data_IF_585608630961
#
_entry.id   IF_585608630961
#
_cell.length_a   1.000
_cell.length_b   1.000
_cell.length_c   1.000
_cell.angle_alpha   90.00
_cell.angle_beta   90.00
_cell.angle_gamma   90.00
#
_symmetry.space_group_name_H-M   'P 1'
#
loop_
_entity.id
_entity.type
_entity.pdbx_description
1 polymer ?
#
# COMPACT_ATOMS: atom_id res chain seq x y z
N UNK A 1 -6.46 -13.55 -1.00
CA UNK A 1 -5.24 -13.00 -0.10
C UNK A 1 -5.67 -11.74 0.64
N UNK A 2 -5.66 -11.95 1.95
CA UNK A 2 -5.56 -10.65 2.87
C UNK A 2 -4.07 -9.64 3.38
N UNK A 3 -2.99 -10.44 2.56
CA UNK A 3 -1.62 -9.82 2.93
C UNK A 3 -1.51 -8.72 2.84
N UNK A 4 -2.28 -7.93 1.54
CA UNK A 4 -2.16 -6.64 1.36
C UNK A 4 -3.13 -5.44 1.88
N UNK A 5 -3.50 -5.78 2.46
CA UNK A 5 -5.39 -5.07 2.95
C UNK A 5 -5.13 -4.58 3.82
N UNK A 6 -3.46 -4.42 4.33
CA UNK A 6 -3.58 -3.10 5.22
C UNK A 6 -3.06 -1.95 5.36
N UNK A 7 -3.18 -1.34 4.15
CA UNK A 7 -3.72 -0.09 3.66
C UNK A 7 -4.69 0.84 4.07
N UNK A 8 -6.18 0.42 3.72
CA UNK A 8 -7.06 1.18 4.17
C UNK A 8 -7.06 1.69 5.97
N UNK A 9 -6.84 -0.19 6.87
CA UNK A 9 -7.19 0.28 7.91
C UNK A 9 -5.85 1.36 8.96
N UNK A 10 -4.51 0.92 8.20
CA UNK A 10 -3.36 2.15 8.36
C UNK A 10 -3.49 3.64 8.13
N UNK A 11 -4.72 3.77 6.57
CA UNK A 11 -4.94 5.17 6.23
C UNK A 11 -6.28 5.74 7.26
N UNK A 12 -7.33 4.93 7.55
CA UNK A 12 -8.09 5.02 8.80
C UNK A 12 -7.45 5.46 10.52
N UNK A 13 -6.29 4.99 10.43
CA UNK A 13 -5.44 4.98 11.73
C UNK A 13 -4.91 6.70 11.35
N UNK A 14 -4.21 6.97 11.01
CA UNK A 14 -3.16 7.79 10.26
C UNK A 14 -3.92 9.34 10.04
N UNK A 15 -4.68 9.19 8.92
CA UNK A 15 -4.98 10.14 8.65
C UNK A 15 -5.98 11.19 9.69
N UNK A 16 -6.62 10.61 10.57
CA UNK A 16 -7.55 11.93 11.58
C UNK A 16 -6.50 12.39 12.18
N UNK A 17 -5.13 11.63 12.76
CA UNK A 17 -3.49 12.42 13.13
C UNK A 17 -3.62 14.03 12.60
N UNK A 18 -3.51 13.65 11.46
CA UNK A 18 -3.55 15.20 10.77
C UNK A 18 -2.17 15.66 10.25
N UNK A 19 -0.96 14.24 10.28
CA UNK A 19 0.13 14.22 10.44
C UNK A 19 0.70 15.25 8.94
N UNK A 20 1.94 15.62 9.27
CA UNK A 20 2.34 16.52 7.69
C UNK A 20 2.52 15.34 7.26
N UNK A 21 2.37 15.58 5.47
CA UNK A 21 2.66 14.45 4.42
C UNK A 21 3.46 13.92 4.34
N UNK A 22 4.74 14.06 4.76
CA UNK A 22 6.13 13.57 4.89
C UNK A 22 6.29 12.35 5.97
N UNK A 23 5.42 13.56 7.09
CA UNK A 23 5.45 11.94 8.34
C UNK A 23 4.75 10.63 8.13
N UNK A 24 3.27 10.97 7.21
CA UNK A 24 2.33 10.69 7.05
C UNK A 24 3.03 9.46 6.11
N UNK A 25 3.47 10.01 4.97
CA UNK A 25 4.11 8.89 4.29
C UNK A 25 4.94 7.98 4.54
N UNK A 26 6.11 8.97 4.85
CA UNK A 26 7.18 7.86 6.10
C UNK A 26 7.22 7.37 6.58
N UNK A 27 5.94 7.26 7.61
CA UNK A 27 5.43 6.65 9.10
C UNK A 27 5.22 5.15 7.80
N UNK A 28 4.02 5.16 7.12
CA UNK A 28 2.99 4.37 6.25
C UNK A 28 4.14 3.45 5.39
N UNK A 29 5.62 4.24 4.94
CA UNK A 29 6.25 3.42 4.40
C UNK A 29 7.17 2.36 5.01
N UNK A 30 7.87 2.94 6.28
CA UNK A 30 8.18 2.29 7.22
C UNK A 30 7.57 0.98 8.05
N UNK A 31 6.15 1.29 8.59
CA UNK A 31 5.21 0.28 8.84
C UNK A 31 5.33 -1.08 7.83
N UNK A 32 4.86 -0.53 6.51
CA UNK A 32 4.89 -1.94 5.53
C UNK A 32 6.34 -2.16 5.49
N UNK A 33 7.49 -1.42 5.26
CA UNK A 33 8.45 -1.89 4.95
C UNK A 33 9.03 -2.93 6.12
N UNK A 34 8.99 -2.73 7.18
CA UNK A 34 9.36 -3.69 8.30
C UNK A 34 7.80 -4.92 8.44
N UNK A 35 6.94 -4.36 8.37
CA UNK A 35 6.13 -5.77 8.53
C UNK A 35 6.41 -6.67 6.84
N UNK A 36 6.61 -5.98 5.70
CA UNK A 36 7.75 -6.94 4.53
C UNK A 36 8.67 -7.45 4.67
N UNK A 37 9.41 -7.13 5.46
CA UNK A 37 11.09 -7.97 5.66
C UNK A 37 10.87 -8.68 6.48
N UNK A 38 9.86 -8.99 7.42
CA UNK A 38 9.38 -9.84 8.76
C UNK A 38 9.15 -10.85 7.77
N UNK A 39 8.18 -10.99 6.67
CA UNK A 39 7.51 -11.54 6.19
C UNK A 39 8.45 -12.30 5.47
N UNK A 40 9.57 -11.50 4.56
CA UNK A 40 10.20 -12.12 3.68
C UNK A 40 10.92 -13.08 4.41
N UNK A 41 11.54 -13.46 4.87
CA UNK A 41 12.45 -14.82 5.47
C UNK A 41 11.61 -15.71 5.61
N UNK A 42 10.60 -16.07 6.71
CA UNK A 42 9.42 -17.12 6.83
C UNK A 42 9.08 -17.50 5.10
N UNK A 43 8.64 -16.67 4.40
CA UNK A 43 7.94 -16.86 3.08
C UNK A 43 9.31 -17.40 1.75
N UNK A 44 10.08 -17.10 2.52
CA UNK A 44 11.60 -18.19 1.30
C UNK A 44 11.83 -19.20 1.89
N UNK A 45 11.64 -19.62 3.02
CA UNK A 45 12.11 -20.99 3.90
C UNK A 45 10.53 -21.91 3.51
N UNK A 46 9.38 -21.29 3.41
CA UNK A 46 8.46 -22.12 3.07
C UNK A 46 8.16 -22.63 1.41
N UNK A 47 8.56 -21.45 0.85
CA UNK A 47 7.99 -21.24 -0.84
C UNK A 47 9.40 -21.32 -1.94
N UNK A 48 10.22 -22.08 -3.03
CA UNK A 48 10.97 -22.30 -3.09
C UNK A 48 10.39 -21.37 -4.81
N UNK A 49 10.72 -20.15 -5.13
CA UNK A 49 10.39 -19.63 -6.39
C UNK A 49 10.81 -20.19 -7.52
N UNK A 50 9.92 -20.38 -8.50
CA UNK A 50 9.71 -21.02 -10.47
C UNK A 50 10.70 -20.07 -10.87
N UNK A 51 11.55 -20.55 -11.80
CA UNK A 51 11.77 -19.52 -12.87
C UNK A 51 11.28 -18.49 -13.31
N UNK A 52 10.08 -18.60 -13.67
CA UNK A 52 9.02 -17.44 -13.85
C UNK A 52 8.74 -16.17 -12.67
N UNK A 53 9.13 -16.52 -11.57
CA UNK A 53 8.76 -15.90 -10.29
C UNK A 53 10.34 -14.94 -10.29
N UNK A 54 11.67 -15.71 -10.63
CA UNK A 54 12.45 -15.14 -10.44
C UNK A 54 12.85 -13.87 -11.41
N UNK A 55 12.29 -14.68 -12.85
CA UNK A 55 11.99 -12.77 -13.57
C UNK A 55 11.68 -11.68 -13.53
N UNK A 56 10.16 -12.07 -12.71
CA UNK A 56 9.48 -10.83 -12.16
C UNK A 56 10.21 -10.23 -10.58
N UNK A 57 10.94 -10.72 -10.39
CA UNK A 57 11.67 -10.23 -8.67
C UNK A 57 12.87 -9.47 -9.34
N UNK A 58 13.77 -9.98 -10.34
CA UNK A 58 14.48 -9.45 -11.18
C UNK A 58 13.82 -7.98 -11.83
N UNK A 59 13.12 -8.35 -12.92
CA UNK A 59 12.01 -6.98 -13.37
C UNK A 59 11.65 -6.08 -12.51
N UNK A 60 11.35 -6.80 -11.18
CA UNK A 60 10.85 -5.66 -9.58
C UNK A 60 12.02 -4.67 -9.67
N UNK A 61 13.74 -4.96 -9.66
CA UNK A 61 14.61 -4.80 -9.19
C UNK A 61 14.14 -2.72 -9.61
N UNK A 62 14.21 -2.72 -11.40
CA UNK A 62 14.28 -1.18 -12.06
C UNK A 62 12.98 -0.89 -11.85
N UNK A 63 11.97 -1.77 -11.65
CA UNK A 63 10.69 -1.09 -11.24
C UNK A 63 10.28 -0.39 -9.91
N UNK A 64 10.81 -0.95 -8.95
CA UNK A 64 10.89 0.04 -7.64
C UNK A 64 11.55 0.99 -7.25
N UNK A 65 12.93 1.52 -7.89
CA UNK A 65 13.33 2.61 -7.81
C UNK A 65 13.13 3.67 -8.79
N UNK A 66 13.05 3.63 -10.22
CA UNK A 66 11.86 4.39 -10.60
C UNK A 66 10.62 5.00 -10.40
N UNK A 67 9.34 3.87 -10.03
CA UNK A 67 8.40 4.31 -9.45
C UNK A 67 8.43 4.61 -7.60
N UNK A 68 9.51 4.79 -7.07
CA UNK A 68 9.95 5.72 -5.76
C UNK A 68 10.68 6.85 -6.02
N UNK A 69 11.26 7.23 -7.13
CA UNK A 69 11.38 8.72 -7.49
C UNK A 69 10.73 9.15 -8.38
N UNK A 70 9.74 8.56 -9.26
CA UNK A 70 7.71 9.22 -9.71
C UNK A 70 7.34 9.63 -8.35
N UNK A 71 7.11 8.43 -7.58
CA UNK A 71 6.18 8.66 -6.32
C UNK A 71 6.59 9.85 -5.33
N UNK A 72 8.22 9.99 -5.23
CA UNK A 72 8.73 11.60 -4.39
C UNK A 72 8.39 12.47 -5.32
N UNK A 73 8.34 12.38 -6.45
CA UNK A 73 8.21 13.77 -7.57
C UNK A 73 6.85 14.18 -7.48
N UNK A 74 5.99 13.07 -7.21
CA UNK A 74 4.42 13.44 -7.30
C UNK A 74 4.07 14.13 -5.89
N UNK A 75 4.92 13.23 -5.13
CA UNK A 75 4.01 13.90 -3.63
C UNK A 75 4.94 15.20 -3.39
N UNK A 76 5.78 15.34 -3.79
CA UNK A 76 6.25 17.18 -3.69
C UNK A 76 6.02 18.26 -4.55
N UNK A 77 5.12 17.33 -5.53
CA UNK A 77 4.05 18.75 -6.20
C UNK A 77 2.98 19.11 -5.57
N UNK A 78 2.70 18.02 -4.70
CA UNK A 78 0.96 17.84 -4.15
C UNK A 78 1.30 18.40 -2.77
N UNK A 79 0.22 19.60 -2.02
CA UNK A 79 0.56 19.83 -1.06
C UNK A 79 -0.82 18.41 0.12
N UNK A 80 -0.18 19.17 1.42
CA UNK A 80 -0.87 18.77 2.43
C UNK A 80 -2.24 18.19 2.16
N UNK A 81 -3.24 19.17 2.03
CA UNK A 81 -4.68 19.04 1.57
C UNK A 81 -4.86 18.02 0.65
N UNK A 82 -4.48 18.87 -0.71
CA UNK A 82 -4.53 17.35 -1.56
C UNK A 82 -4.00 16.16 -1.55
N UNK A 83 -3.19 15.83 -1.02
CA UNK A 83 -2.74 14.00 -0.80
C UNK A 83 -3.90 13.87 0.79
N UNK A 84 -4.15 14.50 1.48
CA UNK A 84 -5.10 13.98 2.13
C UNK A 84 -7.07 13.92 1.36
N UNK A 85 -7.04 14.61 1.18
CA UNK A 85 -8.32 14.65 -0.05
C UNK A 85 -8.10 13.89 -0.62
N UNK A 86 -7.53 12.65 -1.38
CA UNK A 86 -6.91 12.04 -2.24
C UNK A 86 -7.11 10.72 -1.70
N UNK A 87 -6.07 10.43 0.01
CA UNK A 87 -7.27 9.10 0.62
C UNK A 87 -7.86 9.12 1.14
N UNK A 88 -8.59 10.38 1.31
CA UNK A 88 -9.90 10.31 2.16
C UNK A 88 -11.12 9.54 0.73
N UNK A 89 -10.79 10.26 -0.54
CA UNK A 89 -11.87 10.07 -1.92
C UNK A 89 -11.24 8.31 -2.03
N UNK A 90 -10.23 7.72 -1.69
CA UNK A 90 -9.86 6.57 -2.18
C UNK A 90 -10.75 5.67 -1.11
N UNK A 91 -10.20 5.84 -0.03
CA UNK A 91 -11.01 5.17 0.94
C UNK A 91 -12.79 5.37 1.07
N UNK A 92 -13.52 6.16 0.72
CA UNK A 92 -15.25 6.14 0.21
C UNK A 92 -14.94 5.01 -0.88
N UNK A 93 -14.06 5.60 -1.73
CA UNK A 93 -14.54 4.65 -2.83
C UNK A 93 -14.35 2.99 -2.76
N UNK A 94 -13.30 2.87 -1.84
CA UNK A 94 -12.63 1.66 -1.26
C UNK A 94 -13.96 0.92 -0.34
N UNK A 95 -14.38 1.42 0.49
CA UNK A 95 -15.72 1.38 1.72
C UNK A 95 -16.60 1.30 0.89
N UNK A 96 -17.01 2.05 -0.36
CA UNK A 96 -18.45 1.98 -0.96
C UNK A 96 -18.30 0.30 -1.74
N UNK A 97 -16.97 0.04 -2.72
CA UNK A 97 -17.19 -1.39 -3.07
C UNK A 97 -16.97 -2.62 -1.95
N UNK A 98 -16.78 -2.42 -1.09
CA UNK A 98 -16.42 -3.42 0.02
C UNK A 98 -17.87 -3.49 0.55
N UNK A 99 -18.62 -2.81 0.67
CA UNK A 99 -20.03 -2.57 1.33
C UNK A 99 -20.56 -3.29 -0.28
N UNK A 100 -20.71 -3.57 -1.43
CA UNK A 100 -21.08 -3.55 -2.01
C UNK A 100 -20.98 -5.38 -2.47
N UNK A 101 -19.60 -5.14 -2.29
CA UNK A 101 -19.21 -7.02 -2.16
C UNK A 101 -19.78 -8.28 -1.40
N UNK A 102 -19.77 -6.77 -0.09
CA UNK A 102 -20.84 -7.66 1.15
C UNK A 102 -21.63 -8.11 0.84
N UNK A 103 -22.77 -7.00 0.63
CA UNK A 103 -24.09 -7.31 0.26
C UNK A 103 -24.35 -8.13 -1.04
N UNK A 104 -23.65 -7.81 -2.31
CA UNK A 104 -23.90 -8.56 -3.43
C UNK A 104 -23.40 -10.62 -2.88
N UNK A 105 -22.74 -10.54 -2.26
CA UNK A 105 -22.46 -12.11 -1.30
C UNK A 105 -22.76 -12.54 -0.41
N UNK A 106 -23.38 -11.85 0.55
CA UNK A 106 -24.91 -12.00 0.96
C UNK A 106 -26.14 -12.62 0.39
N UNK A 107 -26.33 -11.97 -0.58
CA UNK A 107 -27.38 -12.26 -1.62
C UNK A 107 -27.33 -13.04 -2.02
N UNK A 108 -26.25 -13.74 -2.54
CA UNK A 108 -26.21 -14.83 -3.97
C UNK A 108 -26.30 -15.99 -3.25
#
# INVERSE_FOLDING_TARGET
>A
MVAHSGGPPLAMYLLPLGLGKEVYAGTTSLFFTVGNATKAVPWLLLVRPSGHVWIVMAACLLAIPSGVWLGWRLHGRLDQQQIYRACYGLLVVTALKLLWDGVSGYLA
#
